data_IF_509042042370
#
_entry.id   IF_509042042370
#
_cell.length_a   1.000
_cell.length_b   1.000
_cell.length_c   1.000
_cell.angle_alpha   90.00
_cell.angle_beta   90.00
_cell.angle_gamma   90.00
#
_symmetry.space_group_name_H-M   'P 1'
#
loop_
_entity.id
_entity.type
_entity.pdbx_description
1 polymer ?
#
# COMPACT_ATOMS: atom_id res chain seq x y z
N UNK A 1 19.07 -13.30 38.84
CA UNK A 1 18.67 -12.82 37.07
C UNK A 1 16.98 -13.35 37.47
N UNK A 2 16.20 -12.03 36.87
CA UNK A 2 14.60 -12.33 37.49
C UNK A 2 13.94 -12.86 36.30
N UNK A 3 14.19 -13.77 35.61
CA UNK A 3 14.26 -14.45 34.32
C UNK A 3 12.73 -15.21 34.42
N UNK A 4 11.84 -15.44 33.90
CA UNK A 4 10.73 -16.16 34.52
C UNK A 4 9.97 -16.74 33.31
N UNK A 5 9.28 -17.93 32.77
CA UNK A 5 8.78 -18.30 32.18
C UNK A 5 7.66 -17.63 31.13
N UNK A 6 7.45 -17.20 30.28
CA UNK A 6 6.47 -16.52 29.07
C UNK A 6 5.41 -16.98 28.56
N UNK A 7 5.31 -18.97 28.68
CA UNK A 7 4.48 -19.29 28.06
C UNK A 7 3.24 -20.43 29.12
N UNK A 8 3.49 -19.49 29.89
CA UNK A 8 2.15 -20.11 31.32
C UNK A 8 2.07 -18.90 32.37
N UNK A 9 1.25 -19.40 33.10
CA UNK A 9 0.86 -18.11 34.39
C UNK A 9 2.07 -18.43 35.36
N UNK A 10 2.72 -18.82 35.80
CA UNK A 10 3.82 -19.10 36.65
C UNK A 10 4.29 -18.38 37.10
N UNK A 11 4.80 -17.51 36.39
CA UNK A 11 5.72 -16.34 36.20
C UNK A 11 5.11 -15.22 36.91
N UNK A 12 3.27 -15.29 37.78
CA UNK A 12 2.69 -14.44 38.50
C UNK A 12 3.07 -15.04 39.92
N UNK A 13 3.27 -15.99 40.23
CA UNK A 13 3.56 -16.46 41.46
C UNK A 13 5.61 -16.08 41.61
N UNK A 14 6.09 -16.59 40.58
CA UNK A 14 7.16 -16.04 40.87
C UNK A 14 7.70 -14.92 40.82
N UNK A 15 7.41 -13.57 40.16
CA UNK A 15 7.19 -12.33 40.58
C UNK A 15 6.64 -11.82 41.81
N UNK A 16 6.02 -12.62 41.91
CA UNK A 16 5.19 -12.35 43.57
C UNK A 16 6.16 -12.57 44.49
N UNK A 17 6.54 -13.61 44.47
CA UNK A 17 7.89 -14.08 45.75
C UNK A 17 8.64 -13.29 45.89
N UNK A 18 9.24 -12.58 45.24
CA UNK A 18 10.74 -11.29 44.98
C UNK A 18 9.93 -10.41 44.91
N UNK A 19 8.57 -9.78 44.81
CA UNK A 19 7.73 -8.59 44.63
C UNK A 19 6.81 -8.70 44.71
N UNK A 20 6.37 -8.76 46.56
CA UNK A 20 4.55 -8.97 46.92
C UNK A 20 4.04 -7.73 46.41
N UNK A 21 4.75 -6.58 46.70
CA UNK A 21 3.79 -5.44 45.96
C UNK A 21 2.88 -5.16 44.91
N UNK A 22 3.84 -5.96 44.04
CA UNK A 22 3.61 -6.05 42.44
C UNK A 22 4.96 -4.89 41.85
N UNK A 23 4.40 -4.76 40.49
CA UNK A 23 5.74 -4.67 39.81
C UNK A 23 5.12 -2.38 38.79
N UNK A 24 5.65 -1.78 39.55
CA UNK A 24 5.18 -0.12 38.75
C UNK A 24 4.58 0.29 37.36
N UNK A 25 5.59 -0.97 36.35
CA UNK A 25 5.60 -0.68 35.36
C UNK A 25 5.60 -1.94 34.38
N UNK A 26 4.58 -2.41 33.79
CA UNK A 26 4.36 -3.46 32.92
C UNK A 26 4.44 -3.55 31.29
N UNK A 27 5.49 -3.89 30.70
CA UNK A 27 5.49 -3.22 28.72
C UNK A 27 5.07 -4.66 28.88
N UNK A 28 3.68 -5.19 28.44
CA UNK A 28 3.34 -6.19 27.98
C UNK A 28 2.87 -6.27 26.17
N UNK A 29 3.50 -7.77 26.03
CA UNK A 29 3.19 -8.18 24.64
C UNK A 29 2.93 -10.01 24.89
N UNK A 30 2.07 -10.22 26.21
CA UNK A 30 1.25 -11.25 25.72
C UNK A 30 -0.04 -11.45 25.58
N UNK A 31 -0.59 -12.57 25.09
CA UNK A 31 -2.16 -12.34 24.98
C UNK A 31 -3.03 -13.50 25.83
N UNK A 32 -4.24 -12.93 25.73
CA UNK A 32 -5.27 -13.73 26.25
C UNK A 32 -5.26 -13.94 27.82
N UNK A 33 -5.05 -15.31 28.53
CA UNK A 33 -5.18 -15.33 29.79
C UNK A 33 -4.08 -14.96 30.14
N UNK A 34 -2.65 -14.64 29.33
CA UNK A 34 -1.83 -14.32 30.12
C UNK A 34 -1.28 -12.41 30.34
N UNK A 35 -2.18 -12.09 29.72
CA UNK A 35 -2.60 -10.30 29.57
C UNK A 35 -2.81 -10.58 30.94
N UNK A 36 -4.04 -10.99 31.21
CA UNK A 36 -4.76 -11.15 31.96
C UNK A 36 -4.05 -11.67 33.26
N UNK A 37 -3.14 -12.43 33.31
CA UNK A 37 -2.61 -12.92 34.50
C UNK A 37 -1.26 -11.56 34.55
N UNK A 38 -0.75 -10.78 33.58
CA UNK A 38 0.29 -9.60 33.53
C UNK A 38 -0.48 -8.59 34.83
N UNK A 39 -1.61 -7.89 34.41
CA UNK A 39 -2.18 -6.78 34.92
C UNK A 39 -2.46 -7.11 36.36
N UNK A 40 -2.64 -8.29 36.54
CA UNK A 40 -2.59 -8.91 38.65
C UNK A 40 -1.27 -8.27 38.96
N UNK A 41 -0.07 -8.16 38.46
CA UNK A 41 1.01 -7.65 38.40
C UNK A 41 1.44 -6.68 39.29
N UNK A 42 0.47 -5.29 38.69
CA UNK A 42 0.32 -3.87 39.09
C UNK A 42 0.31 -4.10 40.30
N UNK A 43 2.08 -2.97 40.64
CA UNK A 43 1.78 -2.63 41.84
C UNK A 43 0.62 -1.35 42.37
N UNK A 44 0.03 -0.91 43.26
CA UNK A 44 -0.90 0.70 43.51
C UNK A 44 0.16 1.56 42.59
N UNK A 45 -0.88 2.32 41.92
CA UNK A 45 -0.14 3.77 40.96
C UNK A 45 0.35 2.83 39.59
N UNK A 46 0.42 1.43 39.42
CA UNK A 46 1.08 0.65 38.61
C UNK A 46 0.87 1.47 36.98
N UNK A 47 1.76 0.94 35.70
CA UNK A 47 1.04 1.76 34.50
C UNK A 47 1.28 0.17 33.80
N UNK A 48 0.54 0.15 33.31
CA UNK A 48 0.40 -1.34 31.73
C UNK A 48 0.76 -0.56 30.76
N UNK A 49 1.29 -1.13 29.69
CA UNK A 49 1.67 -0.43 28.38
C UNK A 49 1.77 -1.59 27.55
N UNK A 50 0.49 -1.70 26.56
CA UNK A 50 0.21 -2.82 26.05
C UNK A 50 0.52 -2.73 24.69
N UNK A 51 1.63 -3.51 24.33
CA UNK A 51 1.91 -3.32 22.83
C UNK A 51 1.53 -4.39 21.87
N UNK A 52 0.89 -5.34 22.39
CA UNK A 52 0.32 -6.37 21.69
C UNK A 52 -1.16 -5.56 21.19
N UNK A 53 -1.04 -6.52 19.64
CA UNK A 53 -2.41 -6.15 18.93
C UNK A 53 -3.96 -6.66 19.67
N UNK A 54 -3.22 -8.48 19.36
CA UNK A 54 -4.49 -9.38 19.22
C UNK A 54 -5.73 -8.95 19.94
N UNK A 55 -5.55 -8.85 21.43
CA UNK A 55 -6.91 -8.77 22.57
C UNK A 55 -7.33 -8.05 21.62
N UNK A 56 -7.12 -6.32 21.84
CA UNK A 56 -7.55 -5.36 21.32
C UNK A 56 -8.53 -5.41 19.80
N UNK A 57 -7.93 -5.90 19.20
CA UNK A 57 -8.57 -5.98 17.56
C UNK A 57 -9.48 -7.43 17.47
N UNK A 58 -9.79 -8.38 18.96
CA UNK A 58 -10.31 -9.30 18.70
C UNK A 58 -11.40 -8.73 20.22
N UNK A 59 -11.35 -7.13 20.66
CA UNK A 59 -12.53 -6.69 21.12
C UNK A 59 -12.80 -7.84 22.54
N UNK A 60 -11.31 -8.41 23.28
CA UNK A 60 -11.39 -8.66 24.31
C UNK A 60 -11.73 -7.91 25.91
N UNK A 61 -12.35 -8.75 26.36
CA UNK A 61 -12.90 -8.57 27.90
C UNK A 61 -11.76 -8.26 28.64
N UNK A 62 -11.29 -6.65 29.23
CA UNK A 62 -10.09 -6.30 30.60
C UNK A 62 -11.66 -6.41 31.87
N UNK A 63 -11.02 -6.64 32.94
CA UNK A 63 -11.59 -6.18 33.95
C UNK A 63 -11.01 -5.47 33.98
N UNK A 64 -11.96 -4.07 34.97
CA UNK A 64 -11.98 -2.93 35.54
C UNK A 64 -11.22 -3.14 36.87
N UNK A 65 -11.76 -3.78 37.66
CA UNK A 65 -11.29 -4.08 38.81
C UNK A 65 -9.96 -4.18 39.27
N UNK A 66 -9.44 -4.69 38.29
CA UNK A 66 -7.86 -4.70 38.08
C UNK A 66 -7.16 -3.03 38.14
N UNK A 67 -7.59 -2.02 37.84
CA UNK A 67 -7.47 -1.00 37.50
C UNK A 67 -7.69 0.11 39.25
N UNK A 68 -8.85 -0.60 40.14
CA UNK A 68 -9.00 -0.31 41.38
C UNK A 68 -8.12 0.44 42.07
N UNK A 69 -6.93 0.12 41.79
CA UNK A 69 -5.60 0.85 42.44
C UNK A 69 -4.84 1.94 41.91
N UNK A 70 -5.82 2.94 41.24
CA UNK A 70 -5.54 3.94 40.62
C UNK A 70 -4.25 3.62 39.85
N UNK A 71 -4.54 2.93 38.78
CA UNK A 71 -3.47 2.17 38.21
C UNK A 71 -3.91 2.90 36.27
N UNK A 72 -2.85 2.75 35.47
CA UNK A 72 -3.55 3.15 34.18
C UNK A 72 -2.75 2.17 33.51
N UNK A 73 -3.89 1.96 31.74
CA UNK A 73 -3.48 1.07 31.03
C UNK A 73 -3.31 2.03 30.13
N UNK A 74 -2.25 1.51 28.98
CA UNK A 74 -2.02 2.29 28.09
C UNK A 74 -1.97 1.23 27.15
N UNK A 75 -2.43 1.96 25.58
CA UNK A 75 -2.63 0.79 24.03
C UNK A 75 -1.54 1.81 23.35
N UNK A 76 -0.32 1.46 22.77
CA UNK A 76 0.39 1.83 21.83
C UNK A 76 0.70 1.28 20.78
N UNK A 77 -0.05 2.09 19.71
CA UNK A 77 -0.04 1.56 18.55
C UNK A 77 1.23 2.44 17.43
N UNK A 78 2.26 2.14 17.39
CA UNK A 78 3.39 2.97 16.87
C UNK A 78 2.72 2.74 15.24
N UNK A 79 2.47 1.83 14.55
CA UNK A 79 2.06 1.45 12.64
C UNK A 79 0.57 2.81 12.92
N UNK A 80 -0.28 3.10 13.28
CA UNK A 80 -0.99 4.05 13.12
C UNK A 80 -0.94 5.58 13.45
N UNK A 81 0.54 5.60 14.42
CA UNK A 81 1.23 6.70 14.54
C UNK A 81 1.61 7.26 13.44
N UNK A 82 2.47 6.08 12.78
CA UNK A 82 3.39 6.46 11.69
C UNK A 82 2.81 6.60 10.61
N UNK A 83 1.38 6.38 10.42
CA UNK A 83 1.12 6.68 8.78
C UNK A 83 0.25 8.35 8.78
N UNK A 84 0.60 8.67 10.05
CA UNK A 84 -0.03 9.87 9.67
C UNK A 84 1.52 11.18 9.88
N UNK A 85 2.84 10.72 9.37
CA UNK A 85 3.97 11.58 9.46
C UNK A 85 4.23 12.39 10.69
N UNK A 86 3.44 12.21 11.83
CA UNK A 86 3.25 12.29 13.42
C UNK A 86 4.49 12.81 14.03
N UNK A 87 4.98 14.42 14.09
CA UNK A 87 5.93 15.37 14.66
C UNK A 87 6.54 14.64 15.91
N UNK A 88 5.53 13.59 16.57
CA UNK A 88 6.09 12.40 17.68
C UNK A 88 6.75 11.37 17.23
N UNK A 89 6.44 10.98 16.45
CA UNK A 89 7.35 9.86 15.83
C UNK A 89 8.99 10.52 15.66
N UNK A 90 8.74 11.84 15.08
CA UNK A 90 10.11 12.53 14.53
C UNK A 90 10.84 12.82 15.40
N UNK A 91 10.44 13.10 16.51
CA UNK A 91 10.96 13.40 18.25
C UNK A 91 11.74 12.22 18.52
N UNK A 92 10.53 11.26 18.71
CA UNK A 92 10.91 9.82 19.27
C UNK A 92 12.30 9.13 18.94
N UNK A 93 11.84 9.14 17.42
CA UNK A 93 13.23 8.44 16.50
C UNK A 93 14.98 9.65 16.63
N UNK A 94 14.69 10.98 16.66
CA UNK A 94 15.38 11.69 16.87
C UNK A 94 16.42 11.88 18.42
N UNK A 95 15.35 11.58 19.42
CA UNK A 95 16.07 11.02 20.81
C UNK A 95 16.56 9.76 21.16
N UNK A 96 15.83 8.83 20.23
CA UNK A 96 16.51 7.19 20.54
C UNK A 96 17.49 7.11 19.73
N UNK A 97 17.67 8.16 18.34
CA UNK A 97 19.47 8.38 18.07
C UNK A 97 20.40 8.94 18.52
N UNK A 98 19.88 10.02 19.86
CA UNK A 98 21.05 10.93 20.87
C UNK A 98 21.07 9.39 21.80
N UNK A 99 20.27 9.30 22.25
CA UNK A 99 20.63 7.77 23.30
C UNK A 99 21.70 6.74 22.85
N UNK A 100 21.61 6.38 21.71
CA UNK A 100 22.31 5.52 20.74
C UNK A 100 24.07 5.81 20.40
N UNK A 101 23.69 7.57 20.18
CA UNK A 101 25.43 8.19 19.65
C UNK A 101 25.90 8.54 21.50
N UNK A 102 24.94 8.75 22.76
CA UNK A 102 25.07 8.93 23.46
C UNK A 102 26.00 7.51 23.99
N UNK A 103 25.46 6.31 23.72
CA UNK A 103 26.17 5.20 24.22
C UNK A 103 24.91 4.83 25.63
N UNK A 104 24.14 5.58 25.62
CA UNK A 104 23.22 4.69 26.72
C UNK A 104 22.21 3.59 26.54
N UNK A 105 21.78 3.52 25.00
CA UNK A 105 21.19 2.48 24.48
C UNK A 105 22.37 1.64 23.24
N UNK A 106 22.48 0.35 23.49
CA UNK A 106 23.07 -0.66 22.29
C UNK A 106 22.62 -0.97 21.46
N UNK A 107 22.90 -1.08 20.25
CA UNK A 107 22.13 -2.26 19.21
C UNK A 107 21.76 -3.68 20.05
N UNK A 108 21.07 -4.52 19.19
CA UNK A 108 20.33 -5.53 20.24
C UNK A 108 21.16 -6.30 19.40
N UNK A 109 21.48 -7.27 20.25
CA UNK A 109 22.25 -8.51 19.74
C UNK A 109 21.65 -9.98 20.07
N UNK A 110 21.63 -10.92 19.44
CA UNK A 110 22.62 -10.99 18.32
C UNK A 110 21.54 -10.01 17.46
N UNK A 111 22.74 -9.85 16.21
CA UNK A 111 22.05 -9.14 15.06
C UNK A 111 21.92 -10.08 13.37
N UNK A 112 20.82 -10.90 13.25
CA UNK A 112 20.99 -12.04 12.42
C UNK A 112 20.83 -11.13 10.92
N UNK A 113 21.75 -10.70 10.16
CA UNK A 113 21.79 -10.17 8.84
C UNK A 113 21.57 -11.58 7.88
N UNK A 114 20.41 -11.39 6.80
CA UNK A 114 20.11 -11.87 5.70
C UNK A 114 20.61 -10.86 4.38
N UNK A 115 20.42 -11.70 3.57
CA UNK A 115 20.86 -11.12 1.74
C UNK A 115 19.16 -10.90 1.19
N UNK A 116 19.11 -10.12 0.27
CA UNK A 116 17.44 -9.93 -0.08
C UNK A 116 16.53 -11.11 -0.30
N UNK A 117 18.03 -12.24 -1.40
CA UNK A 117 17.28 -13.59 -1.91
C UNK A 117 17.11 -14.65 -0.41
N UNK A 118 17.28 -14.27 0.56
CA UNK A 118 17.07 -15.01 1.51
C UNK A 118 15.65 -14.63 2.70
N UNK A 119 14.83 -13.88 1.49
CA UNK A 119 13.84 -13.23 2.60
C UNK A 119 13.09 -14.56 2.99
N UNK A 120 12.44 -15.49 2.66
CA UNK A 120 12.09 -16.30 2.46
C UNK A 120 12.46 -17.20 4.11
N UNK A 121 13.43 -17.64 4.13
CA UNK A 121 14.27 -18.35 5.40
C UNK A 121 13.94 -17.56 6.02
N UNK A 122 14.76 -16.26 6.12
CA UNK A 122 14.37 -15.32 7.24
C UNK A 122 13.09 -15.34 8.18
N UNK A 123 12.03 -15.29 7.16
CA UNK A 123 10.59 -14.85 7.35
C UNK A 123 9.98 -16.41 7.99
N UNK A 124 10.45 -17.43 7.99
CA UNK A 124 10.41 -18.77 8.24
C UNK A 124 10.57 -18.90 9.64
N UNK A 125 12.49 -18.74 9.84
CA UNK A 125 13.24 -18.59 11.11
C UNK A 125 11.73 -17.89 11.89
N UNK A 126 11.85 -16.77 11.61
CA UNK A 126 11.14 -15.54 12.58
C UNK A 126 9.52 -16.18 12.75
N UNK A 127 8.77 -16.50 12.13
CA UNK A 127 7.85 -17.82 12.39
C UNK A 127 7.74 -18.59 13.19
N UNK A 128 8.70 -19.61 13.29
CA UNK A 128 9.27 -20.15 14.19
C UNK A 128 9.13 -20.32 15.77
N UNK A 129 9.17 -18.80 15.88
CA UNK A 129 10.03 -18.23 17.34
C UNK A 129 11.60 -18.52 17.74
N UNK A 130 11.73 -19.10 16.71
CA UNK A 130 13.47 -19.20 17.10
C UNK A 130 14.62 -18.15 16.93
N UNK A 131 13.95 -16.87 16.47
CA UNK A 131 14.92 -15.81 16.37
C UNK A 131 14.95 -15.18 17.99
N UNK A 132 16.20 -14.62 18.01
CA UNK A 132 16.86 -13.76 19.45
C UNK A 132 17.28 -12.61 18.78
N UNK A 133 16.93 -11.55 19.60
CA UNK A 133 17.34 -10.44 18.81
C UNK A 133 16.79 -10.13 17.55
N UNK A 134 17.30 -9.28 16.54
CA UNK A 134 16.76 -8.48 15.55
C UNK A 134 17.53 -9.28 13.87
N UNK A 135 16.79 -9.57 13.23
CA UNK A 135 16.91 -9.93 12.19
C UNK A 135 16.58 -8.69 11.36
N UNK A 136 18.11 -8.71 10.12
CA UNK A 136 18.03 -7.38 9.17
C UNK A 136 18.17 -7.98 8.29
N UNK A 137 18.01 -7.31 6.80
CA UNK A 137 17.81 -7.16 5.58
C UNK A 137 18.92 -6.24 5.14
N UNK A 138 20.59 -7.02 4.58
CA UNK A 138 21.23 -5.91 4.15
C UNK A 138 20.50 -5.76 2.83
N UNK A 139 20.58 -4.52 2.18
CA UNK A 139 20.68 -4.12 1.12
C UNK A 139 21.92 -3.20 0.34
N UNK A 140 22.56 -3.80 -0.55
CA UNK A 140 23.58 -2.91 -1.61
C UNK A 140 23.31 -2.53 -2.54
N UNK A 141 23.65 -1.56 -2.85
CA UNK A 141 23.49 -1.00 -4.62
C UNK A 141 23.83 -2.08 -5.72
N UNK A 142 24.67 -3.36 -5.26
CA UNK A 142 25.69 -3.81 -6.14
C UNK A 142 24.22 -5.55 -6.44
N UNK A 143 23.33 -5.26 -5.62
CA UNK A 143 22.83 -6.73 -5.43
C UNK A 143 21.70 -7.12 -6.45
N UNK A 144 21.59 -8.06 -7.16
CA UNK A 144 21.14 -8.18 -8.18
C UNK A 144 19.75 -7.94 -8.20
N UNK A 145 18.68 -7.75 -9.04
CA UNK A 145 17.50 -8.08 -8.83
C UNK A 145 16.85 -8.74 -8.69
N UNK A 146 15.78 -9.18 -7.21
CA UNK A 146 15.23 -10.69 -7.06
C UNK A 146 14.63 -11.06 -8.03
N UNK A 147 14.66 -12.07 -8.47
CA UNK A 147 14.05 -12.81 -9.68
C UNK A 147 12.69 -13.67 -8.82
N UNK A 148 11.98 -13.51 -8.07
CA UNK A 148 10.63 -13.37 -7.88
C UNK A 148 9.85 -14.20 -8.98
N UNK A 149 10.38 -15.86 -8.93
CA UNK A 149 9.87 -17.19 -9.55
C UNK A 149 8.18 -16.96 -9.22
N UNK A 150 7.31 -16.73 -10.08
CA UNK A 150 5.91 -16.89 -10.11
C UNK A 150 5.64 -18.56 -9.46
N UNK A 151 5.66 -18.95 -8.53
CA UNK A 151 4.89 -20.05 -7.92
C UNK A 151 3.34 -19.84 -7.79
N UNK A 152 2.82 -20.43 -9.03
CA UNK A 152 1.24 -20.42 -8.96
C UNK A 152 1.04 -21.43 -7.19
N UNK A 153 0.79 -20.49 -6.16
CA UNK A 153 0.21 -20.80 -4.87
C UNK A 153 -1.12 -20.50 -4.41
N UNK A 154 -2.17 -21.21 -4.39
CA UNK A 154 -3.47 -21.31 -3.41
C UNK A 154 -3.39 -20.82 -2.22
N UNK A 155 -2.82 -20.14 -1.65
CA UNK A 155 -2.42 -19.23 -0.64
C UNK A 155 -2.93 -17.81 -0.43
N UNK A 156 -3.55 -17.49 0.82
CA UNK A 156 -4.42 -16.65 1.39
C UNK A 156 -2.91 -15.41 1.57
N UNK A 157 -2.30 -15.32 1.39
CA UNK A 157 -1.28 -14.43 1.77
C UNK A 157 -0.96 -13.49 0.40
N UNK A 158 -1.73 -12.30 0.42
CA UNK A 158 -1.72 -11.41 -0.25
C UNK A 158 -0.22 -10.57 -0.28
N UNK A 159 0.42 -11.06 -0.79
CA UNK A 159 1.70 -10.60 -1.01
C UNK A 159 1.89 -9.22 -1.85
N UNK A 160 1.94 -8.43 -1.32
CA UNK A 160 1.74 -6.82 -1.59
C UNK A 160 2.95 -6.94 -2.42
N UNK A 161 3.57 -7.71 -4.18
CA UNK A 161 4.47 -7.26 -4.94
C UNK A 161 4.60 -6.27 -5.04
N UNK A 162 5.42 -5.33 -5.39
CA UNK A 162 5.40 -4.38 -6.19
C UNK A 162 5.09 -4.32 -7.56
N UNK A 163 3.97 -4.35 -7.80
CA UNK A 163 3.04 -4.99 -8.71
C UNK A 163 2.37 -3.11 -9.42
N UNK A 164 3.54 -2.85 -9.56
CA UNK A 164 3.73 -1.63 -10.18
C UNK A 164 3.30 -2.30 -11.51
N UNK A 165 2.63 -2.33 -12.21
CA UNK A 165 2.49 -2.23 -14.11
C UNK A 165 3.08 -1.60 -14.98
N UNK A 166 3.41 -0.21 -13.90
CA UNK A 166 4.24 0.91 -14.60
C UNK A 166 5.41 0.96 -13.55
N UNK A 167 6.13 1.26 -14.20
CA UNK A 167 7.70 1.76 -13.09
C UNK A 167 7.52 3.15 -12.34
N UNK A 168 8.30 3.66 -11.52
CA UNK A 168 7.84 4.35 -10.47
C UNK A 168 8.08 5.89 -11.38
N UNK A 169 9.18 5.29 -12.52
CA UNK A 169 9.15 7.20 -13.53
C UNK A 169 7.92 6.85 -13.97
N UNK A 170 7.28 5.77 -14.75
CA UNK A 170 5.91 6.21 -15.39
C UNK A 170 4.68 6.49 -14.28
N UNK A 171 4.64 6.42 -13.47
CA UNK A 171 4.18 6.70 -12.45
C UNK A 171 4.30 7.84 -12.24
N UNK A 172 5.48 8.62 -12.32
CA UNK A 172 5.55 10.16 -11.26
C UNK A 172 6.02 10.87 -12.61
N UNK A 173 6.45 10.86 -13.82
CA UNK A 173 6.94 11.94 -14.62
C UNK A 173 6.91 10.89 -16.30
N UNK A 174 5.80 10.19 -15.98
CA UNK A 174 5.07 9.94 -17.69
C UNK A 174 3.65 10.16 -17.76
N UNK A 175 3.17 10.36 -19.35
CA UNK A 175 1.94 10.40 -19.45
C UNK A 175 1.86 9.26 -19.94
N UNK A 176 0.53 8.51 -19.49
CA UNK A 176 -0.16 7.40 -20.16
C UNK A 176 -1.09 7.83 -20.96
N UNK A 177 -0.90 7.51 -22.48
CA UNK A 177 -1.86 7.75 -23.50
C UNK A 177 -3.27 6.87 -23.84
N UNK A 178 -4.00 6.83 -23.86
CA UNK A 178 -5.65 5.99 -23.90
C UNK A 178 -6.39 6.61 -25.20
N UNK A 179 -6.10 6.11 -25.97
CA UNK A 179 -6.90 5.85 -27.24
C UNK A 179 -8.50 5.40 -26.71
N UNK A 180 -9.60 6.05 -27.26
CA UNK A 180 -10.75 5.96 -27.56
C UNK A 180 -11.37 6.10 -25.57
N UNK A 181 -10.22 7.27 -24.96
CA UNK A 181 -9.73 7.41 -23.29
C UNK A 181 -11.33 7.42 -22.63
N UNK A 182 -11.94 8.29 -23.60
CA UNK A 182 -13.36 8.87 -23.11
C UNK A 182 -14.37 7.97 -22.80
N UNK A 183 -14.43 7.12 -23.30
CA UNK A 183 -15.00 5.66 -23.72
C UNK A 183 -15.28 5.32 -21.99
N UNK A 184 -16.00 3.75 -21.90
CA UNK A 184 -16.83 3.44 -20.62
C UNK A 184 -15.39 2.78 -19.98
N UNK A 185 -14.50 1.80 -21.06
CA UNK A 185 -13.57 1.11 -20.16
C UNK A 185 -11.85 2.17 -20.47
N UNK A 186 -12.15 3.36 -20.83
CA UNK A 186 -11.14 4.30 -20.86
C UNK A 186 -10.97 4.94 -19.51
N UNK A 187 -12.34 5.77 -19.30
CA UNK A 187 -12.76 6.52 -17.71
C UNK A 187 -12.25 5.19 -16.82
N UNK A 188 -12.74 4.03 -16.78
CA UNK A 188 -12.71 3.26 -15.48
C UNK A 188 -11.21 2.37 -15.66
N UNK A 189 -10.72 2.60 -16.77
CA UNK A 189 -8.91 2.22 -16.40
C UNK A 189 -8.36 3.07 -16.01
N UNK A 190 -8.70 4.71 -16.36
CA UNK A 190 -8.05 5.53 -15.63
C UNK A 190 -8.37 5.97 -13.94
N UNK A 191 -9.12 5.72 -14.06
CA UNK A 191 -9.26 5.48 -12.57
C UNK A 191 -8.43 4.64 -11.67
N UNK A 192 -8.47 3.27 -12.26
CA UNK A 192 -7.87 2.68 -11.79
C UNK A 192 -6.45 2.51 -11.51
N UNK A 193 -5.65 3.23 -12.54
CA UNK A 193 -4.58 3.49 -12.95
C UNK A 193 -4.03 4.30 -11.58
N UNK A 194 -4.78 5.61 -11.34
CA UNK A 194 -4.66 6.60 -10.24
C UNK A 194 -4.69 5.99 -9.45
N UNK A 195 -6.12 5.28 -8.75
CA UNK A 195 -6.23 5.37 -7.43
C UNK A 195 -5.53 3.74 -6.79
N UNK A 196 -5.06 2.71 -7.81
CA UNK A 196 -4.91 1.35 -7.41
C UNK A 196 -3.36 1.25 -7.93
N UNK A 197 -3.08 2.67 -8.94
CA UNK A 197 -1.09 2.09 -9.35
C UNK A 197 -0.61 3.39 -8.85
N UNK A 198 -1.02 4.26 -8.61
CA UNK A 198 -0.40 5.70 -8.45
C UNK A 198 -0.11 6.61 -9.85
N UNK A 199 -0.56 6.67 -10.91
CA UNK A 199 -0.50 6.94 -12.06
C UNK A 199 -0.99 8.50 -12.18
N UNK A 200 0.09 9.47 -12.48
CA UNK A 200 -0.01 10.86 -12.32
C UNK A 200 -0.34 11.81 -13.19
N UNK A 201 -0.19 11.13 -14.71
CA UNK A 201 -0.32 11.71 -15.72
C UNK A 201 -1.09 10.83 -16.67
N UNK A 202 -2.51 11.25 -17.43
CA UNK A 202 -3.06 10.14 -18.13
C UNK A 202 -3.53 11.71 -19.10
N UNK A 203 -3.38 10.94 -20.70
CA UNK A 203 -4.11 11.64 -21.64
C UNK A 203 -4.89 10.63 -21.91
N UNK A 204 -6.60 11.47 -22.20
CA UNK A 204 -7.71 10.85 -22.90
C UNK A 204 -7.68 11.07 -24.57
N UNK A 205 -7.23 10.62 -25.26
CA UNK A 205 -7.59 10.67 -26.70
C UNK A 205 -8.93 10.33 -26.83
N UNK A 206 -9.52 11.38 -27.97
CA UNK A 206 -10.87 11.34 -28.30
C UNK A 206 -11.16 11.84 -29.69
N UNK A 207 -12.27 11.40 -30.69
CA UNK A 207 -12.38 12.09 -32.11
C UNK A 207 -13.70 13.17 -31.59
N UNK A 208 -13.97 13.02 -30.43
CA UNK A 208 -14.74 14.37 -29.86
C UNK A 208 -13.56 15.81 -28.94
N UNK A 209 -14.43 16.30 -29.59
CA UNK A 209 -14.14 17.60 -28.53
C UNK A 209 -14.16 17.65 -26.73
N UNK A 210 -13.44 18.06 -25.96
CA UNK A 210 -13.98 18.36 -24.60
C UNK A 210 -15.13 18.96 -24.35
N UNK A 211 -15.46 20.24 -25.28
CA UNK A 211 -16.74 20.12 -25.38
C UNK A 211 -17.84 19.61 -25.43
N UNK A 212 -17.96 18.72 -26.51
CA UNK A 212 -18.95 17.64 -26.75
C UNK A 212 -18.84 16.43 -25.91
N UNK A 213 -18.03 16.26 -24.79
CA UNK A 213 -17.52 15.05 -23.95
C UNK A 213 -18.17 14.77 -22.98
N UNK A 214 -17.92 17.00 -22.46
CA UNK A 214 -18.84 17.47 -20.98
C UNK A 214 -20.40 17.48 -20.83
N UNK A 215 -20.86 17.43 -22.13
CA UNK A 215 -22.28 17.19 -22.04
C UNK A 215 -23.17 16.55 -21.60
N UNK A 216 -23.93 16.87 -20.13
CA UNK A 216 -24.78 15.99 -19.44
C UNK A 216 -25.80 14.97 -20.39
N UNK A 217 -25.91 15.32 -21.42
CA UNK A 217 -26.17 14.28 -22.51
C UNK A 217 -25.35 12.87 -22.67
N UNK A 218 -23.81 13.07 -22.69
CA UNK A 218 -23.04 12.32 -22.84
C UNK A 218 -23.36 11.17 -21.80
N UNK A 219 -23.40 9.59 -22.17
CA UNK A 219 -23.20 8.62 -21.46
C UNK A 219 -22.22 8.12 -20.41
N UNK A 220 -21.02 9.26 -20.08
CA UNK A 220 -19.79 8.44 -19.85
C UNK A 220 -19.76 9.90 -19.18
N UNK A 221 -20.78 11.14 -18.88
CA UNK A 221 -20.52 12.45 -18.19
C UNK A 221 -20.37 11.84 -16.44
N UNK A 222 -21.36 11.17 -15.85
CA UNK A 222 -20.97 10.94 -14.55
C UNK A 222 -19.45 10.23 -14.26
N UNK A 223 -18.96 9.46 -15.11
CA UNK A 223 -18.03 8.78 -15.22
C UNK A 223 -16.82 9.37 -14.84
N UNK A 224 -17.10 10.30 -16.12
CA UNK A 224 -15.89 11.74 -16.21
C UNK A 224 -16.26 12.56 -14.51
N UNK A 225 -17.24 12.76 -14.31
CA UNK A 225 -16.99 13.93 -13.54
C UNK A 225 -16.84 13.25 -12.03
N UNK A 226 -16.60 11.53 -11.90
CA UNK A 226 -16.02 10.92 -10.81
C UNK A 226 -14.38 10.68 -11.07
N UNK A 227 -14.05 10.67 -12.17
CA UNK A 227 -12.57 10.80 -12.53
C UNK A 227 -12.03 12.16 -12.21
N UNK A 228 -12.40 13.41 -12.54
CA UNK A 228 -12.08 14.43 -12.11
C UNK A 228 -12.08 14.53 -10.38
N UNK A 229 -12.90 13.57 -9.72
CA UNK A 229 -12.78 14.09 -8.17
C UNK A 229 -11.98 13.23 -7.49
N UNK A 230 -11.51 12.19 -8.42
CA UNK A 230 -10.36 11.48 -8.25
C UNK A 230 -9.14 12.02 -8.38
N UNK A 231 -8.86 12.71 -9.58
CA UNK A 231 -8.00 13.67 -9.68
C UNK A 231 -7.17 14.81 -8.65
N UNK A 232 -8.29 15.29 -7.95
CA UNK A 232 -7.89 15.93 -7.28
C UNK A 232 -7.16 15.66 -5.57
N UNK A 233 -8.02 14.36 -5.35
CA UNK A 233 -7.97 13.49 -4.12
C UNK A 233 -6.14 13.12 -4.68
N UNK A 234 -5.88 12.22 -5.63
CA UNK A 234 -4.70 11.38 -5.65
C UNK A 234 -3.41 12.87 -6.17
N UNK A 235 -3.39 13.84 -6.59
CA UNK A 235 -2.72 15.39 -6.76
C UNK A 235 -2.20 14.55 -8.68
N UNK A 236 -3.16 13.88 -8.99
CA UNK A 236 -3.11 13.37 -10.63
C UNK A 236 -4.12 14.40 -11.96
N UNK A 237 -3.16 14.68 -13.19
CA UNK A 237 -3.36 15.35 -13.99
C UNK A 237 -4.13 14.68 -15.35
N UNK A 238 -5.40 14.57 -15.63
CA UNK A 238 -5.93 14.38 -16.90
C UNK A 238 -6.28 14.83 -17.83
N UNK A 239 -6.31 14.76 -19.24
CA UNK A 239 -5.68 15.62 -19.97
C UNK A 239 -6.68 15.26 -21.12
N UNK A 240 -7.52 15.79 -22.13
CA UNK A 240 -8.14 15.05 -22.64
C UNK A 240 -7.95 15.83 -24.36
N UNK A 241 -7.17 15.05 -25.22
CA UNK A 241 -6.80 15.37 -26.64
C UNK A 241 -7.15 15.16 -27.66
N UNK A 242 -8.00 15.96 -28.31
CA UNK A 242 -9.04 15.56 -29.72
C UNK A 242 -7.59 15.16 -30.86
N UNK A 243 -7.90 13.76 -31.79
CA UNK A 243 -7.39 12.76 -32.32
C UNK A 243 -8.17 11.98 -32.76
N UNK A 244 -7.98 11.47 -34.13
CA UNK A 244 -9.10 10.32 -34.94
C UNK A 244 -7.08 9.31 -34.46
N UNK A 245 -7.53 8.32 -33.92
CA UNK A 245 -6.22 7.43 -33.85
C UNK A 245 -6.22 6.50 -35.34
N UNK A 246 -7.06 6.74 -36.15
CA UNK A 246 -6.41 6.24 -37.72
C UNK A 246 -5.78 7.59 -38.26
N UNK A 247 -6.17 8.21 -38.00
CA UNK A 247 -4.96 9.42 -38.89
C UNK A 247 -3.81 9.91 -38.34
N UNK A 248 -2.76 8.85 -39.20
CA UNK A 248 -1.36 8.70 -38.73
C UNK A 248 -0.98 10.43 -38.58
N UNK A 249 -1.10 11.28 -39.52
CA UNK A 249 -0.20 12.51 -39.05
C UNK A 249 -0.97 13.10 -38.04
N UNK A 250 -2.03 13.18 -37.08
CA UNK A 250 -2.32 13.64 -36.12
C UNK A 250 -2.07 12.62 -34.61
N UNK A 251 -2.02 11.71 -34.91
CA UNK A 251 -1.56 11.12 -33.93
C UNK A 251 -0.17 11.21 -33.71
N UNK A 252 0.88 11.64 -34.89
CA UNK A 252 2.37 11.58 -34.73
C UNK A 252 2.82 13.06 -34.33
N UNK A 253 1.44 14.01 -34.87
CA UNK A 253 1.78 15.56 -34.26
C UNK A 253 1.52 15.56 -32.81
N UNK A 254 0.89 14.76 -32.11
CA UNK A 254 0.34 14.23 -30.86
C UNK A 254 1.19 14.16 -30.00
N UNK A 255 1.84 12.66 -30.43
CA UNK A 255 3.24 12.40 -29.78
C UNK A 255 4.23 13.60 -29.64
N UNK A 256 4.56 14.01 -30.53
CA UNK A 256 5.73 14.89 -31.00
C UNK A 256 5.13 15.94 -30.04
N UNK A 257 3.96 16.50 -29.57
CA UNK A 257 3.65 17.81 -28.96
C UNK A 257 4.08 17.56 -27.53
N UNK A 258 3.40 15.90 -27.12
CA UNK A 258 4.03 15.64 -25.21
C UNK A 258 5.75 14.85 -25.15
N UNK A 259 6.22 14.68 -26.31
CA UNK A 259 7.93 14.33 -26.00
C UNK A 259 8.38 15.89 -25.90
N UNK A 260 7.84 16.94 -26.36
CA UNK A 260 8.26 18.39 -25.88
C UNK A 260 8.21 18.64 -24.06
N UNK A 261 7.07 18.03 -23.76
CA UNK A 261 6.84 17.89 -22.30
C UNK A 261 7.84 17.85 -21.47
N UNK A 262 7.45 18.14 -19.82
CA UNK A 262 8.39 17.28 -18.95
C UNK A 262 7.32 16.03 -18.61
N UNK A 263 6.47 15.79 -19.42
CA UNK A 263 5.71 14.41 -18.88
C UNK A 263 5.68 13.71 -20.45
N UNK A 264 6.58 12.97 -20.94
CA UNK A 264 6.31 12.14 -22.17
C UNK A 264 5.20 11.14 -22.31
N UNK A 265 5.13 10.97 -23.19
CA UNK A 265 4.15 9.85 -23.34
C UNK A 265 5.30 8.19 -22.73
N UNK A 266 4.96 7.28 -21.87
CA UNK A 266 5.54 6.45 -21.52
C UNK A 266 4.40 5.34 -21.38
N UNK A 267 3.42 5.12 -21.93
CA UNK A 267 2.34 4.09 -21.55
C UNK A 267 1.46 4.48 -22.97
N UNK A 268 1.05 3.30 -23.65
CA UNK A 268 -0.36 3.56 -24.82
C UNK A 268 -1.25 2.66 -23.69
N UNK A 269 -2.37 2.51 -24.00
CA UNK A 269 -3.79 1.95 -24.09
C UNK A 269 -4.43 2.07 -25.22
N UNK A 270 -4.53 1.11 -25.87
CA UNK A 270 -5.19 0.80 -27.10
C UNK A 270 -7.33 0.87 -26.48
N UNK A 271 -7.77 1.44 -26.54
CA UNK A 271 -9.26 1.23 -26.28
C UNK A 271 -10.13 1.75 -27.40
N UNK A 272 -9.12 2.40 -28.62
CA UNK A 272 -10.49 2.78 -29.22
C UNK A 272 -11.40 1.80 -30.02
N UNK A 273 -12.71 2.12 -30.13
CA UNK A 273 -13.51 1.19 -30.72
C UNK A 273 -14.98 2.07 -31.18
N UNK A 274 -15.43 1.00 -32.25
CA UNK A 274 -16.75 1.66 -32.43
C UNK A 274 -17.92 0.62 -32.96
N UNK A 275 -18.61 0.38 -32.25
CA UNK A 275 -19.69 -0.89 -32.15
C UNK A 275 -20.69 -0.83 -32.73
N UNK A 276 -20.76 -1.24 -33.63
CA UNK A 276 -22.06 -1.58 -34.74
C UNK A 276 -22.39 -3.34 -34.70
N UNK A 277 -22.77 -3.81 -33.74
CA UNK A 277 -23.43 -5.15 -34.02
C UNK A 277 -24.26 -5.19 -35.15
N UNK A 278 -24.08 -6.39 -35.98
CA UNK A 278 -25.18 -6.64 -37.04
C UNK A 278 -25.24 -8.11 -37.17
N UNK A 279 -26.13 -9.22 -37.81
CA UNK A 279 -26.01 -10.26 -37.70
C UNK A 279 -25.24 -10.69 -39.26
N UNK A 280 -24.38 -11.68 -39.32
CA UNK A 280 -23.74 -12.36 -40.24
C UNK A 280 -24.44 -11.76 -41.70
N UNK A 281 -25.70 -11.75 -42.08
CA UNK A 281 -26.40 -11.24 -43.32
C UNK A 281 -26.54 -10.05 -43.26
N UNK A 282 -26.97 -9.40 -42.58
CA UNK A 282 -26.81 -7.78 -42.26
C UNK A 282 -25.43 -7.11 -42.56
N UNK A 283 -24.19 -7.55 -42.43
CA UNK A 283 -23.20 -7.14 -42.21
C UNK A 283 -22.46 -7.42 -43.34
N UNK A 284 -22.69 -5.32 -44.09
CA UNK A 284 -21.89 -4.87 -44.93
C UNK A 284 -20.63 -3.92 -44.60
N UNK A 285 -19.91 -4.07 -46.65
CA UNK A 285 -18.87 -3.37 -46.09
C UNK A 285 -18.60 -2.47 -45.84
N UNK A 286 -19.52 -1.36 -45.76
CA UNK A 286 -19.39 0.10 -44.37
C UNK A 286 -19.37 -0.66 -43.21
N UNK A 287 -20.24 -1.04 -42.39
CA UNK A 287 -20.22 -1.23 -41.13
C UNK A 287 -18.63 -2.04 -41.10
N UNK A 288 -17.68 -3.07 -41.49
CA UNK A 288 -16.63 -3.24 -41.23
C UNK A 288 -15.66 -2.19 -41.66
N UNK A 289 -15.55 -1.41 -42.56
CA UNK A 289 -15.14 -0.07 -43.11
C UNK A 289 -15.40 0.92 -41.60
N UNK A 290 -16.66 0.47 -40.56
CA UNK A 290 -16.67 1.87 -39.65
C UNK A 290 -16.02 0.99 -38.46
N UNK A 291 -15.82 -0.13 -38.51
CA UNK A 291 -15.51 -0.65 -36.80
C UNK A 291 -14.12 -0.82 -36.90
N UNK A 292 -14.23 -1.85 -37.81
CA UNK A 292 -12.36 -2.20 -38.10
C UNK A 292 -11.34 -0.99 -37.81
N UNK A 293 -11.40 -0.29 -38.55
CA UNK A 293 -10.30 0.97 -39.05
C UNK A 293 -9.78 0.99 -37.19
N UNK A 294 -10.21 1.68 -36.40
CA UNK A 294 -10.04 1.83 -35.01
C UNK A 294 -9.19 0.89 -34.46
N UNK A 295 -9.47 -0.42 -34.60
CA UNK A 295 -8.57 -0.95 -34.18
C UNK A 295 -7.80 -1.29 -34.88
N UNK A 296 -7.45 -1.65 -35.71
CA UNK A 296 -6.69 -2.38 -37.39
C UNK A 296 -5.82 -1.77 -37.21
N UNK A 297 -5.82 -0.49 -38.20
CA UNK A 297 -5.22 1.14 -38.16
C UNK A 297 -4.76 1.77 -37.01
N UNK A 298 -5.27 2.24 -36.54
CA UNK A 298 -4.84 3.11 -34.74
C UNK A 298 -4.10 2.26 -34.04
N UNK A 299 -3.91 0.97 -33.78
CA UNK A 299 -2.99 -0.19 -33.33
C UNK A 299 -1.93 0.28 -33.54
#
# INVERSE_FOLDING_TARGET
EHVFNSRDASFVNDIRQILPQGVDVIVNSLSGNLLKESIKLLAYHGHFIEWGKRDIYHDNNLSMFQLRSDCSFHVIDFISLADHVSPLIRRMLEEAIDLFVQRKIRAVEPTVTYEPSQVIEALLRCNSGQVMGKTVFRITSSDQPLTIHKKQSNSLLKVVIDNTMFPSEVCNQGTILISGGFGGLGLTISRWMIEQRGVKHIALMSRRTLIQLEQPSNPQYDEWLRLKRITKEYNAHVDVVQADVTNFQQVHDLIEEFNKTFCPIRGIIHSAVVAEDRTLNNLTQEHLSLVLPPKVRGA
#
